data_IF_890153897638
#
_entry.id   IF_890153897638
#
_cell.length_a   1.000
_cell.length_b   1.000
_cell.length_c   1.000
_cell.angle_alpha   90.00
_cell.angle_beta   90.00
_cell.angle_gamma   90.00
#
_symmetry.space_group_name_H-M   'P 1'
#
loop_
_entity.id
_entity.type
_entity.pdbx_description
1 polymer ?
#
# COMPACT_ATOMS: atom_id res chain seq x y z
N UNK A 1 -20.53 13.69 -14.54
CA UNK A 1 -19.33 13.76 -15.21
C UNK A 1 -18.25 13.49 -14.47
N UNK A 2 -17.72 13.20 -13.56
CA UNK A 2 -16.66 12.61 -12.25
C UNK A 2 -16.42 11.19 -12.60
N UNK A 3 -17.43 10.60 -12.40
CA UNK A 3 -17.49 8.91 -12.53
C UNK A 3 -17.50 8.46 -13.54
N UNK A 4 -17.74 9.17 -14.77
CA UNK A 4 -17.33 9.01 -16.22
C UNK A 4 -16.26 8.96 -16.49
N UNK A 5 -15.48 10.33 -16.17
CA UNK A 5 -14.16 10.59 -16.53
C UNK A 5 -13.51 9.52 -15.74
N UNK A 6 -13.88 9.07 -13.99
CA UNK A 6 -12.60 7.86 -13.72
C UNK A 6 -12.95 6.51 -13.99
N UNK A 7 -13.68 5.95 -14.43
CA UNK A 7 -14.07 5.07 -15.52
C UNK A 7 -13.64 5.08 -16.80
N UNK A 8 -13.13 6.05 -17.67
CA UNK A 8 -12.50 6.28 -18.92
C UNK A 8 -10.96 6.70 -18.68
N UNK A 9 -10.76 6.99 -17.45
CA UNK A 9 -9.23 7.23 -17.18
C UNK A 9 -8.90 5.82 -16.34
N UNK A 10 -9.48 4.68 -15.99
CA UNK A 10 -9.31 3.64 -15.90
C UNK A 10 -9.45 2.46 -16.87
N UNK A 11 -10.28 2.52 -17.84
CA UNK A 11 -10.36 2.07 -18.84
C UNK A 11 -9.23 1.76 -19.93
N UNK A 12 -8.05 2.92 -19.75
CA UNK A 12 -7.21 3.41 -20.64
C UNK A 12 -6.08 2.86 -20.04
N UNK A 13 -5.46 2.46 -18.63
CA UNK A 13 -4.74 1.75 -18.06
C UNK A 13 -4.37 0.73 -18.76
N UNK A 14 -3.67 0.11 -19.52
CA UNK A 14 -2.84 -0.70 -19.91
C UNK A 14 -2.06 -1.06 -18.65
N UNK A 15 -2.04 -2.35 -18.36
CA UNK A 15 -0.66 -2.68 -17.51
C UNK A 15 0.78 -3.04 -18.26
N UNK A 16 1.65 -2.28 -18.36
CA UNK A 16 2.42 -3.06 -19.05
C UNK A 16 2.96 -4.26 -18.91
N UNK A 17 2.82 -4.84 -19.99
CA UNK A 17 3.68 -6.27 -20.08
C UNK A 17 4.62 -6.69 -19.61
N UNK A 18 5.31 -6.95 -18.54
CA UNK A 18 7.03 -7.03 -18.00
C UNK A 18 7.51 -7.38 -19.29
N UNK A 19 8.55 -7.79 -19.31
CA UNK A 19 9.36 -7.87 -20.78
C UNK A 19 9.26 -9.13 -21.10
N UNK A 20 8.89 -9.51 -22.02
CA UNK A 20 8.77 -10.90 -22.59
C UNK A 20 10.14 -11.56 -22.32
N UNK A 21 9.87 -12.50 -22.02
CA UNK A 21 11.62 -13.40 -22.30
C UNK A 21 11.69 -13.92 -23.24
N UNK A 22 12.79 -13.10 -24.34
CA UNK A 22 12.68 -13.77 -25.65
C UNK A 22 12.92 -14.57 -25.86
N UNK A 23 12.25 -15.69 -26.58
CA UNK A 23 12.28 -17.02 -26.96
C UNK A 23 13.49 -17.06 -27.92
N UNK A 24 14.10 -18.34 -27.93
CA UNK A 24 14.96 -18.88 -28.66
C UNK A 24 16.74 -18.12 -29.26
N UNK A 25 17.49 -18.81 -28.91
CA UNK A 25 18.71 -19.02 -29.01
C UNK A 25 18.76 -20.63 -29.42
N UNK A 26 19.14 -21.18 -30.97
CA UNK A 26 19.62 -22.18 -31.24
C UNK A 26 21.03 -22.75 -31.16
N UNK A 27 21.41 -23.47 -30.60
CA UNK A 27 23.05 -23.91 -30.37
C UNK A 27 22.94 -24.41 -32.15
N UNK A 28 23.78 -23.50 -32.74
CA UNK A 28 24.28 -25.11 -34.31
C UNK A 28 26.01 -24.01 -34.73
N UNK A 29 26.31 -25.24 -34.92
CA UNK A 29 27.93 -25.26 -34.63
C UNK A 29 28.44 -24.59 -36.81
N UNK A 30 29.15 -23.84 -36.99
CA UNK A 30 30.17 -23.38 -37.85
C UNK A 30 29.72 -22.92 -39.06
N UNK A 31 30.34 -21.53 -39.26
CA UNK A 31 30.78 -21.30 -40.57
C UNK A 31 31.71 -20.08 -40.85
N UNK A 32 32.96 -20.10 -40.71
CA UNK A 32 33.69 -19.06 -41.48
C UNK A 32 33.48 -18.18 -42.29
N UNK A 33 32.90 -16.79 -42.60
CA UNK A 33 33.23 -16.05 -43.53
C UNK A 33 32.91 -14.48 -43.62
N UNK A 34 34.40 -14.01 -43.77
CA UNK A 34 34.26 -12.78 -44.18
C UNK A 34 33.87 -11.33 -43.71
N UNK A 35 34.31 -10.57 -43.12
CA UNK A 35 34.75 -9.18 -43.25
C UNK A 35 34.27 -8.46 -44.41
N UNK A 36 33.04 -7.77 -44.17
CA UNK A 36 32.57 -6.58 -44.87
C UNK A 36 32.34 -5.55 -44.60
N UNK A 37 32.55 -4.27 -44.12
CA UNK A 37 32.47 -3.16 -43.15
C UNK A 37 31.26 -2.32 -44.27
N UNK A 38 30.00 -2.45 -43.17
CA UNK A 38 29.14 -1.40 -43.36
C UNK A 38 28.87 -0.71 -42.43
N UNK A 39 28.91 0.83 -42.67
CA UNK A 39 28.54 1.97 -41.52
C UNK A 39 26.71 1.57 -41.15
N UNK A 40 26.63 0.71 -40.53
CA UNK A 40 25.50 0.93 -39.75
C UNK A 40 25.17 1.85 -38.56
N UNK A 41 24.10 2.72 -39.26
CA UNK A 41 23.73 3.95 -38.80
C UNK A 41 23.09 3.50 -37.26
N UNK A 42 23.99 3.28 -36.29
CA UNK A 42 23.44 3.22 -34.94
C UNK A 42 22.43 4.47 -34.52
N UNK A 43 21.05 4.18 -34.68
CA UNK A 43 20.12 5.01 -34.23
C UNK A 43 20.14 4.72 -32.82
N UNK A 44 20.78 6.15 -31.73
CA UNK A 44 20.85 5.77 -30.40
C UNK A 44 19.42 5.81 -30.15
N UNK A 45 18.60 4.88 -29.98
CA UNK A 45 17.08 5.17 -29.07
C UNK A 45 17.42 4.63 -28.29
N UNK A 46 18.58 5.10 -27.45
CA UNK A 46 18.32 4.95 -26.03
C UNK A 46 17.57 5.87 -25.20
N UNK A 47 16.30 5.18 -25.23
CA UNK A 47 15.21 5.99 -24.82
C UNK A 47 15.73 5.98 -22.84
N UNK A 48 15.75 7.54 -22.27
CA UNK A 48 16.26 7.40 -20.90
C UNK A 48 14.71 7.10 -20.31
N UNK A 49 14.97 5.84 -19.50
CA UNK A 49 13.99 5.64 -18.19
C UNK A 49 14.70 7.37 -17.52
N UNK A 50 13.79 8.20 -17.87
CA UNK A 50 14.11 9.00 -16.93
C UNK A 50 13.35 8.77 -15.24
N UNK A 51 14.27 8.95 -14.74
CA UNK A 51 14.02 8.84 -12.92
C UNK A 51 13.31 9.75 -13.12
N UNK A 52 11.90 10.02 -12.89
CA UNK A 52 10.78 10.70 -12.42
C UNK A 52 11.38 11.22 -11.19
N UNK A 53 11.83 11.96 -11.12
CA UNK A 53 12.04 12.56 -9.57
C UNK A 53 10.82 12.25 -8.45
N UNK A 54 10.42 11.26 -7.68
CA UNK A 54 9.40 11.54 -6.86
C UNK A 54 9.31 12.50 -6.23
N UNK A 55 7.80 13.46 -6.72
CA UNK A 55 7.82 14.65 -6.15
C UNK A 55 6.52 14.88 -4.67
N UNK A 56 7.99 14.61 -3.45
CA UNK A 56 8.01 14.20 -2.26
C UNK A 56 6.51 14.70 -1.53
N UNK A 57 6.50 16.15 -2.16
CA UNK A 57 5.33 16.82 -1.48
C UNK A 57 3.74 16.39 -2.04
N UNK A 58 3.68 16.01 -2.93
CA UNK A 58 2.39 14.71 -3.63
C UNK A 58 2.18 13.68 -2.96
N UNK A 59 3.29 13.00 -2.69
CA UNK A 59 3.58 11.32 -2.42
C UNK A 59 2.90 11.26 -0.38
N UNK A 60 3.25 12.51 0.03
CA UNK A 60 2.78 12.66 1.51
C UNK A 60 0.81 13.30 1.54
N UNK A 61 0.94 13.65 0.07
CA UNK A 61 -0.54 14.30 0.41
C UNK A 61 -1.76 13.33 0.37
N UNK A 62 -1.23 12.47 0.62
CA UNK A 62 -2.37 11.43 -0.07
C UNK A 62 -3.43 11.54 -0.81
N UNK A 63 -4.49 10.60 -0.45
CA UNK A 63 -5.96 11.33 -0.86
C UNK A 63 -6.28 12.78 -0.57
N UNK A 64 -5.60 13.89 -0.49
CA UNK A 64 -6.27 14.96 0.30
C UNK A 64 -6.85 15.93 -0.73
N UNK A 65 -7.07 15.82 -2.01
CA UNK A 65 -7.37 16.11 -3.17
C UNK A 65 -8.74 15.61 -3.45
N UNK A 66 -9.05 14.92 -2.78
CA UNK A 66 -10.27 13.90 -3.04
C UNK A 66 -10.38 13.07 -4.60
N UNK A 67 -9.11 12.66 -5.06
CA UNK A 67 -9.28 11.92 -6.38
C UNK A 67 -10.56 10.93 -6.03
N UNK A 68 -10.43 10.66 -5.10
CA UNK A 68 -11.13 9.32 -4.79
C UNK A 68 -12.20 9.94 -3.90
N UNK A 69 -13.87 10.20 -4.18
CA UNK A 69 -14.27 11.15 -3.43
C UNK A 69 -15.22 10.16 -2.65
N UNK A 70 -14.76 9.87 -1.69
CA UNK A 70 -15.27 8.73 -0.49
C UNK A 70 -15.35 7.06 -0.55
N UNK A 71 -16.24 6.71 0.08
CA UNK A 71 -15.49 5.30 0.48
C UNK A 71 -16.78 4.18 -0.37
N UNK A 72 -17.67 5.03 -1.43
CA UNK A 72 -18.66 4.04 -2.21
C UNK A 72 -17.59 4.28 -3.62
N UNK A 73 -16.94 5.34 -4.26
CA UNK A 73 -16.02 5.51 -5.45
C UNK A 73 -14.72 4.57 -4.73
N UNK A 74 -14.54 4.75 -3.71
CA UNK A 74 -13.08 4.12 -3.13
C UNK A 74 -13.56 2.55 -3.55
N UNK A 75 -14.76 1.74 -3.28
CA UNK A 75 -15.19 0.39 -3.78
C UNK A 75 -15.32 0.31 -4.59
N UNK A 76 -15.74 1.22 -5.96
CA UNK A 76 -15.47 0.58 -7.63
C UNK A 76 -14.22 0.56 -7.54
N UNK A 77 -13.30 1.54 -7.19
CA UNK A 77 -12.58 1.94 -8.02
C UNK A 77 -11.12 0.64 -7.40
N UNK A 78 -11.42 0.30 -6.35
CA UNK A 78 -10.64 -1.32 -5.92
C UNK A 78 -11.38 -2.35 -6.71
N UNK A 79 -12.33 -2.50 -7.19
CA UNK A 79 -12.89 -3.81 -7.90
C UNK A 79 -12.35 -3.87 -9.38
N UNK A 80 -11.86 -2.58 -9.82
CA UNK A 80 -11.56 -2.18 -11.26
C UNK A 80 -9.70 -2.60 -10.93
N UNK A 81 -9.16 -2.27 -9.88
CA UNK A 81 -7.90 -2.60 -9.56
C UNK A 81 -7.89 -3.96 -9.80
N UNK A 82 -8.54 -4.64 -8.69
CA UNK A 82 -8.30 -6.42 -8.43
C UNK A 82 -8.60 -7.08 -9.67
N UNK A 83 -9.70 -6.36 -10.56
CA UNK A 83 -10.02 -7.48 -11.77
C UNK A 83 -8.48 -7.20 -12.25
N UNK A 84 -8.01 -6.17 -13.12
CA UNK A 84 -6.70 -5.69 -13.58
C UNK A 84 -5.92 -6.47 -12.68
N UNK A 85 -5.36 -6.63 -11.94
CA UNK A 85 -4.43 -6.64 -10.90
C UNK A 85 -4.91 -7.86 -9.64
N UNK A 86 -5.25 -9.31 -10.38
CA UNK A 86 -5.54 -10.45 -8.92
C UNK A 86 -4.62 -10.81 -7.86
N UNK A 87 -5.20 -10.40 -6.98
CA UNK A 87 -4.69 -10.82 -6.33
C UNK A 87 -5.06 -11.42 -5.11
N UNK A 88 -4.71 -11.95 -3.89
CA UNK A 88 -5.51 -12.76 -2.36
C UNK A 88 -5.76 -11.61 -1.33
N UNK A 89 -6.55 -12.48 -0.58
CA UNK A 89 -6.61 -11.49 0.75
C UNK A 89 -5.35 -11.02 1.60
N UNK A 90 -5.75 -10.19 2.54
CA UNK A 90 -4.59 -9.96 3.05
C UNK A 90 -4.19 -10.83 4.09
N UNK A 91 -5.30 -11.43 4.92
CA UNK A 91 -4.73 -12.17 5.78
C UNK A 91 -4.46 -13.96 5.54
N UNK A 92 -5.79 -14.32 4.65
CA UNK A 92 -5.61 -15.37 4.18
C UNK A 92 -5.42 -15.84 2.59
N UNK A 93 -4.58 -15.40 2.10
CA UNK A 93 -3.86 -15.51 1.03
C UNK A 93 -5.66 -16.37 0.07
N UNK A 94 -6.35 -15.97 0.49
CA UNK A 94 -7.58 -16.79 -1.00
C UNK A 94 -7.58 -15.82 -2.15
N UNK A 95 -7.51 -16.36 -2.99
CA UNK A 95 -8.59 -15.84 -4.27
C UNK A 95 -9.91 -15.31 -4.30
N UNK A 96 -10.03 -14.43 -5.11
CA UNK A 96 -11.78 -13.55 -4.76
C UNK A 96 -12.07 -13.14 -6.33
N UNK A 97 -13.22 -13.17 -6.10
CA UNK A 97 -13.47 -12.26 -7.52
C UNK A 97 -14.14 -10.93 -6.87
N UNK A 98 -13.39 -10.41 -7.44
CA UNK A 98 -13.63 -8.28 -7.00
C UNK A 98 -15.15 -8.44 -6.85
N UNK A 99 -15.58 -8.36 -8.21
CA UNK A 99 -17.41 -8.11 -9.02
C UNK A 99 -18.07 -8.54 -7.64
N UNK A 100 -18.38 -9.70 -7.44
CA UNK A 100 -19.58 -10.38 -6.58
C UNK A 100 -18.69 -9.99 -4.91
N UNK A 101 -17.08 -10.14 -4.75
CA UNK A 101 -16.82 -10.23 -3.12
C UNK A 101 -16.90 -11.25 -2.30
N UNK A 102 -16.77 -12.61 -3.15
CA UNK A 102 -16.38 -13.86 -2.67
C UNK A 102 -15.20 -14.54 -2.98
N UNK A 103 -14.75 -14.88 -2.05
CA UNK A 103 -13.48 -15.63 -1.93
C UNK A 103 -13.61 -17.38 -2.93
N UNK A 104 -12.83 -17.40 -3.92
CA UNK A 104 -13.02 -18.62 -4.76
C UNK A 104 -12.18 -19.45 -4.42
N UNK A 105 -12.16 -21.13 -5.11
CA UNK A 105 -10.96 -21.97 -5.30
C UNK A 105 -10.99 -22.37 -3.85
N UNK A 106 -9.35 -23.07 -3.60
CA UNK A 106 -8.53 -23.49 -2.58
C UNK A 106 -8.08 -22.02 -1.29
N UNK A 107 -8.41 -22.20 -0.53
CA UNK A 107 -8.43 -20.99 0.65
C UNK A 107 -8.22 -21.59 1.77
N UNK A 108 -7.26 -21.10 2.57
CA UNK A 108 -6.97 -21.72 3.64
C UNK A 108 -7.72 -21.64 5.17
N UNK A 109 -8.69 -20.22 4.57
CA UNK A 109 -9.46 -20.06 5.69
C UNK A 109 -10.42 -20.82 6.01
N UNK A 110 -10.61 -21.29 7.05
CA UNK A 110 -11.71 -22.10 7.73
C UNK A 110 -12.49 -20.91 8.98
N UNK A 111 -14.05 -20.99 8.90
CA UNK A 111 -15.28 -20.05 9.69
C UNK A 111 -14.68 -21.01 11.14
N UNK A 112 -14.97 -19.80 11.72
CA UNK A 112 -14.73 -20.19 13.53
C UNK A 112 -16.54 -21.04 13.81
N UNK A 113 -17.39 -20.28 12.64
CA UNK A 113 -19.12 -20.28 13.08
C UNK A 113 -18.91 -21.12 11.74
N UNK A 114 -19.64 -22.02 11.74
CA UNK A 114 -20.40 -22.75 10.42
C UNK A 114 -22.20 -22.52 9.83
N UNK A 115 -22.48 -21.87 11.08
CA UNK A 115 -23.28 -21.32 11.00
C UNK A 115 -24.13 -19.95 9.77
N UNK A 116 -23.26 -19.30 10.22
CA UNK A 116 -23.77 -17.57 9.68
C UNK A 116 -23.49 -17.81 7.86
N UNK A 117 -23.63 -18.40 7.41
CA UNK A 117 -23.61 -18.50 5.87
C UNK A 117 -23.46 -17.31 5.32
N UNK A 118 -24.02 -16.15 5.41
CA UNK A 118 -23.93 -14.61 4.66
C UNK A 118 -22.31 -13.82 4.39
N UNK A 119 -21.38 -14.21 5.99
CA UNK A 119 -20.37 -13.67 6.04
C UNK A 119 -19.31 -14.46 6.15
N UNK A 120 -19.16 -15.71 5.74
CA UNK A 120 -18.28 -16.52 5.29
C UNK A 120 -18.19 -16.48 3.92
N UNK A 121 -17.00 -16.51 3.83
CA UNK A 121 -16.56 -16.25 2.37
C UNK A 121 -16.73 -14.99 1.60
N UNK A 122 -17.33 -14.31 2.35
CA UNK A 122 -17.45 -12.67 1.77
C UNK A 122 -16.25 -11.77 1.74
N UNK A 123 -15.79 -11.20 0.97
CA UNK A 123 -15.09 -10.21 0.93
C UNK A 123 -15.17 -8.97 1.23
N UNK A 124 -14.39 -8.11 1.99
CA UNK A 124 -14.72 -6.65 2.68
C UNK A 124 -13.48 -6.02 2.22
N UNK A 125 -13.71 -4.63 2.30
CA UNK A 125 -12.32 -3.74 1.85
C UNK A 125 -11.89 -3.59 3.44
N UNK A 126 -11.21 -4.30 4.15
CA UNK A 126 -10.29 -4.11 5.41
C UNK A 126 -9.75 -2.67 4.91
N UNK A 127 -9.79 -1.79 6.33
CA UNK A 127 -9.31 -0.83 6.67
C UNK A 127 -7.93 -1.17 7.14
N UNK A 128 -6.84 -1.27 6.72
CA UNK A 128 -5.38 -1.62 7.56
C UNK A 128 -5.44 -0.81 8.97
N UNK A 129 -5.24 0.28 8.51
CA UNK A 129 -5.44 1.40 9.75
C UNK A 129 -6.73 1.56 9.84
N UNK A 130 -7.36 1.15 11.05
CA UNK A 130 -8.82 1.30 11.41
C UNK A 130 -9.70 2.43 11.20
N UNK A 131 -10.96 2.58 11.08
CA UNK A 131 -11.11 3.94 10.60
C UNK A 131 -11.70 4.76 12.04
N UNK A 132 -11.94 4.24 13.16
CA UNK A 132 -11.93 4.89 14.70
C UNK A 132 -10.61 5.18 14.79
N UNK A 133 -9.13 5.06 14.56
CA UNK A 133 -7.83 5.26 14.45
C UNK A 133 -7.90 6.73 13.38
N UNK A 134 -8.53 6.63 12.44
CA UNK A 134 -8.58 8.12 11.17
C UNK A 134 -9.24 8.88 11.98
N UNK A 135 -10.12 8.38 12.70
CA UNK A 135 -11.63 9.61 13.00
C UNK A 135 -12.36 9.75 14.78
N UNK A 136 -12.05 8.96 15.40
CA UNK A 136 -12.33 8.86 16.74
C UNK A 136 -12.42 10.14 17.61
N UNK A 137 -10.99 11.19 17.61
CA UNK A 137 -10.61 12.12 17.78
C UNK A 137 -11.24 13.23 17.76
N UNK A 138 -12.15 13.03 16.04
CA UNK A 138 -12.91 14.32 15.39
C UNK A 138 -13.92 14.39 16.04
N UNK A 139 -14.59 15.67 15.73
CA UNK A 139 -15.55 16.59 16.37
C UNK A 139 -16.86 15.71 15.37
N UNK A 140 -16.82 15.81 14.60
CA UNK A 140 -17.52 14.67 13.92
C UNK A 140 -18.06 13.25 14.46
N UNK A 141 -17.29 12.82 14.65
CA UNK A 141 -17.00 11.83 14.98
C UNK A 141 -17.63 11.19 16.90
N UNK A 142 -17.27 12.44 17.84
CA UNK A 142 -17.86 12.95 18.82
C UNK A 142 -18.82 13.30 19.07
N UNK A 143 -19.52 14.11 18.38
CA UNK A 143 -20.60 15.29 18.73
C UNK A 143 -21.53 14.59 17.50
N UNK A 144 -22.82 14.48 17.72
CA UNK A 144 -23.78 14.49 17.37
C UNK A 144 -24.37 15.62 16.07
N UNK A 145 -23.19 15.99 15.47
CA UNK A 145 -23.66 17.37 14.53
C UNK A 145 -24.35 16.99 13.36
N UNK A 146 -24.73 15.81 13.34
CA UNK A 146 -25.56 15.65 11.95
C UNK A 146 -27.03 15.13 12.18
N UNK A 147 -27.94 15.27 11.46
CA UNK A 147 -29.17 15.06 11.70
C UNK A 147 -30.03 13.85 10.76
N UNK A 148 -30.96 13.05 10.96
CA UNK A 148 -31.62 11.95 10.36
C UNK A 148 -32.86 13.16 9.93
N UNK A 149 -33.47 11.90 8.68
CA UNK A 149 -34.64 13.11 8.60
C UNK A 149 -35.63 12.88 9.57
N UNK A 150 -36.01 12.45 10.40
CA UNK A 150 -36.78 12.43 11.74
C UNK A 150 -35.88 13.66 12.69
N UNK A 151 -35.01 14.23 12.28
CA UNK A 151 -34.39 15.32 13.04
C UNK A 151 -33.38 14.78 14.33
N UNK A 152 -33.41 13.55 14.00
CA UNK A 152 -32.31 12.32 15.34
C UNK A 152 -31.08 13.02 15.08
N UNK A 153 -30.05 13.48 15.51
CA UNK A 153 -28.71 13.58 15.96
C UNK A 153 -27.78 11.99 15.83
N UNK A 154 -26.99 12.64 15.21
CA UNK A 154 -25.81 11.69 15.12
C UNK A 154 -24.31 12.30 14.77
N UNK A 155 -23.17 11.06 15.49
CA UNK A 155 -22.20 11.43 14.92
C UNK A 155 -21.60 10.15 14.31
N UNK A 156 -20.19 9.86 14.70
CA UNK A 156 -19.32 8.40 14.59
C UNK A 156 -19.00 8.69 12.99
N UNK A 157 -18.71 7.60 12.69
CA UNK A 157 -18.27 7.22 10.84
C UNK A 157 -18.83 7.67 10.16
N UNK A 158 -20.31 7.58 10.06
CA UNK A 158 -21.60 8.30 8.97
C UNK A 158 -21.76 9.66 9.12
N UNK A 159 -21.68 10.36 10.25
CA UNK A 159 -21.42 11.49 10.07
C UNK A 159 -19.94 12.05 9.89
N UNK A 160 -18.78 11.49 10.63
CA UNK A 160 -17.65 12.29 9.85
C UNK A 160 -17.32 12.34 8.11
N UNK A 161 -18.30 10.94 7.51
CA UNK A 161 -18.34 11.37 6.23
C UNK A 161 -18.95 12.53 5.61
N UNK A 162 -19.69 12.85 5.85
CA UNK A 162 -20.33 14.14 5.54
C UNK A 162 -19.54 15.46 5.65
N UNK A 163 -19.47 15.63 7.19
CA UNK A 163 -18.74 16.90 7.37
C UNK A 163 -16.98 17.08 7.65
N UNK A 164 -16.40 16.02 7.39
CA UNK A 164 -15.05 15.92 7.46
C UNK A 164 -14.13 15.37 6.42
N UNK A 165 -14.14 16.77 5.40
CA UNK A 165 -13.65 16.45 4.62
C UNK A 165 -12.16 15.55 4.41
N UNK A 166 -11.08 15.98 5.34
CA UNK A 166 -9.46 15.06 5.74
C UNK A 166 -10.27 13.48 6.60
N UNK A 167 -11.47 13.28 7.21
CA UNK A 167 -11.68 12.30 7.28
C UNK A 167 -12.07 11.30 6.32
N UNK A 168 -13.25 11.72 5.22
CA UNK A 168 -13.34 11.49 3.66
C UNK A 168 -12.30 10.80 3.07
N UNK A 169 -11.00 12.46 3.03
CA UNK A 169 -9.98 11.55 2.33
C UNK A 169 -9.04 10.26 2.82
N UNK A 170 -8.95 9.82 3.93
CA UNK A 170 -8.22 8.67 4.79
C UNK A 170 -8.91 8.02 4.47
N UNK A 171 -10.49 7.32 4.50
CA UNK A 171 -11.57 6.54 4.62
C UNK A 171 -11.57 5.91 3.06
N UNK A 172 -11.29 6.86 2.16
CA UNK A 172 -11.33 6.40 1.36
C UNK A 172 -9.76 6.67 0.04
N UNK A 173 -8.17 6.57 0.87
CA UNK A 173 -7.38 6.35 0.30
C UNK A 173 -7.20 4.77 0.06
N UNK A 174 -6.94 4.82 -1.15
CA UNK A 174 -6.74 3.45 -1.70
C UNK A 174 -5.23 2.86 -1.43
N UNK A 175 -4.38 3.25 -0.85
CA UNK A 175 -2.79 2.93 0.05
C UNK A 175 -3.55 2.15 1.34
N UNK A 176 -4.50 2.31 2.15
CA UNK A 176 -4.87 1.83 3.39
C UNK A 176 -6.42 0.72 2.85
N UNK A 177 -6.60 0.80 1.95
CA UNK A 177 -7.61 -0.49 1.55
C UNK A 177 -7.20 -1.82 1.01
N UNK A 178 -7.83 -3.37 1.46
CA UNK A 178 -6.88 -4.22 1.36
C UNK A 178 -7.85 -5.26 1.27
N UNK A 179 -8.34 -6.78 0.20
CA UNK A 179 -9.01 -7.30 0.18
C UNK A 179 -9.16 -7.96 1.50
N UNK A 180 -10.10 -8.63 2.47
CA UNK A 180 -10.10 -9.74 3.69
C UNK A 180 -11.14 -10.27 3.69
N UNK A 181 -11.47 -11.27 4.35
CA UNK A 181 -12.31 -12.40 4.68
C UNK A 181 -13.30 -11.55 5.46
N UNK A 182 -14.59 -11.79 5.55
CA UNK A 182 -15.77 -10.86 5.83
C UNK A 182 -15.38 -11.14 7.79
N UNK A 183 -15.54 -12.15 7.95
CA UNK A 183 -15.60 -13.16 9.31
C UNK A 183 -14.07 -12.48 9.93
N UNK A 184 -12.71 -12.17 9.23
CA UNK A 184 -11.67 -11.97 10.18
C UNK A 184 -11.74 -10.36 9.86
N UNK A 185 -11.80 -9.64 8.83
CA UNK A 185 -12.54 -8.43 9.10
C UNK A 185 -13.33 -7.49 9.94
N UNK A 186 -14.32 -8.51 10.49
CA UNK A 186 -15.57 -8.29 11.82
C UNK A 186 -14.93 -8.68 12.90
N UNK A 187 -14.03 -9.72 12.73
CA UNK A 187 -13.66 -9.94 14.12
C UNK A 187 -12.64 -9.23 14.53
N UNK A 188 -11.32 -8.65 13.89
CA UNK A 188 -10.50 -7.89 13.89
C UNK A 188 -10.83 -6.37 14.76
N UNK A 189 -12.07 -5.97 13.96
CA UNK A 189 -12.54 -4.60 14.82
C UNK A 189 -11.63 -3.93 14.47
N UNK A 190 -11.02 -2.72 15.89
CA UNK A 190 -9.99 -1.97 15.58
C UNK A 190 -8.79 -2.15 16.55
N UNK A 191 -8.63 -3.45 16.33
CA UNK A 191 -7.52 -3.92 17.27
C UNK A 191 -5.98 -3.53 16.67
N UNK A 192 -5.31 -3.55 17.91
CA UNK A 192 -3.79 -3.37 17.63
C UNK A 192 -3.20 -4.31 16.74
N UNK A 193 -2.34 -4.11 16.29
CA UNK A 193 -1.80 -5.53 15.76
C UNK A 193 -0.11 -5.80 16.63
N UNK A 194 -0.60 -7.40 17.13
CA UNK A 194 1.01 -7.33 18.00
C UNK A 194 0.95 -8.89 18.25
N UNK A 195 2.07 -9.52 18.81
CA UNK A 195 1.86 -11.15 18.80
C UNK A 195 1.11 -11.56 19.89
N UNK A 196 0.63 -13.36 19.65
CA UNK A 196 -0.17 -12.99 20.81
C UNK A 196 -0.02 -14.64 21.39
N UNK A 197 -0.55 -14.89 22.30
CA UNK A 197 0.28 -16.26 22.78
C UNK A 197 -0.41 -17.33 22.55
N UNK A 198 0.05 -18.15 22.76
CA UNK A 198 -0.66 -19.47 22.42
C UNK A 198 -1.46 -19.98 20.89
N UNK A 199 -0.92 -19.42 19.64
CA UNK A 199 -1.29 -19.65 18.33
C UNK A 199 -2.65 -20.20 18.37
N UNK A 200 -3.56 -20.29 18.87
CA UNK A 200 -4.97 -20.73 18.68
C UNK A 200 -5.86 -20.38 16.92
N UNK A 201 -5.46 -21.76 16.28
CA UNK A 201 -5.49 -21.56 14.95
C UNK A 201 -7.13 -21.48 14.57
N UNK A 202 -8.27 -20.42 14.90
CA UNK A 202 -9.89 -20.47 14.98
C UNK A 202 -9.86 -20.19 13.30
N UNK A 203 -9.19 -19.67 12.36
CA UNK A 203 -9.44 -19.81 11.24
C UNK A 203 -9.00 -20.58 10.27
N UNK A 204 -8.30 -22.10 10.82
CA UNK A 204 -7.95 -23.13 9.94
C UNK A 204 -6.46 -22.94 9.72
N UNK A 205 -6.47 -23.16 8.76
CA UNK A 205 -4.66 -23.18 7.95
C UNK A 205 -4.74 -21.44 7.57
N UNK A 206 -5.44 -20.79 8.29
CA UNK A 206 -5.13 -19.30 7.93
C UNK A 206 -4.66 -19.08 9.21
N UNK A 207 -3.27 -18.36 9.11
CA UNK A 207 -2.46 -18.25 10.38
C UNK A 207 -2.51 -16.41 10.68
N UNK A 208 -3.82 -16.58 11.32
CA UNK A 208 -4.12 -15.12 12.07
C UNK A 208 -5.25 -15.21 13.26
N UNK A 209 -4.46 -14.70 14.11
CA UNK A 209 -4.87 -14.81 15.87
C UNK A 209 -5.57 -13.38 15.93
N UNK A 210 -6.99 -13.59 16.69
CA UNK A 210 -7.46 -12.18 17.23
C UNK A 210 -8.08 -13.10 19.13
N UNK A 211 -7.36 -12.08 19.73
CA UNK A 211 -7.46 -11.98 20.80
C UNK A 211 -8.70 -10.89 21.11
N UNK A 212 -9.96 -10.98 21.80
CA UNK A 212 -11.13 -9.81 22.17
C UNK A 212 -10.46 -9.03 23.37
N UNK A 213 -10.04 -10.28 24.27
CA UNK A 213 -9.73 -9.82 25.70
C UNK A 213 -8.47 -9.01 25.61
N UNK A 214 -7.37 -8.86 24.84
CA UNK A 214 -6.42 -8.14 24.73
C UNK A 214 -6.39 -6.80 23.65
N UNK A 215 -7.39 -7.16 23.15
CA UNK A 215 -7.80 -5.62 21.78
C UNK A 215 -6.74 -6.21 21.11
N UNK A 216 -5.96 -7.36 20.42
CA UNK A 216 -4.74 -7.34 19.77
C UNK A 216 -5.35 -8.37 18.45
N UNK A 217 -4.83 -8.22 17.27
CA UNK A 217 -4.86 -9.29 16.26
C UNK A 217 -3.29 -9.55 16.04
N UNK A 218 -2.97 -10.41 15.79
CA UNK A 218 -1.72 -11.40 15.18
C UNK A 218 -2.14 -11.62 14.05
N UNK A 219 -1.26 -10.97 13.13
CA UNK A 219 -1.66 -11.13 11.38
C UNK A 219 -0.33 -12.14 10.78
N UNK A 220 -0.57 -12.92 10.40
CA UNK A 220 0.59 -14.21 9.03
C UNK A 220 1.64 -13.26 8.59
N UNK A 221 2.54 -13.51 8.47
CA UNK A 221 4.03 -12.77 8.05
C UNK A 221 3.91 -12.47 6.86
N UNK A 222 2.82 -12.92 6.16
CA UNK A 222 2.67 -12.28 4.45
C UNK A 222 1.95 -11.05 4.65
N UNK A 223 0.65 -11.03 5.54
CA UNK A 223 0.68 -10.02 6.19
C UNK A 223 1.43 -8.45 6.40
N UNK A 224 2.59 -8.39 7.16
CA UNK A 224 2.77 -7.60 8.13
C UNK A 224 3.99 -6.28 6.98
N UNK A 225 4.05 -6.86 6.16
CA UNK A 225 5.12 -6.04 4.88
C UNK A 225 3.83 -5.15 4.70
N UNK A 226 2.74 -5.44 3.73
CA UNK A 226 1.75 -4.22 3.62
C UNK A 226 0.90 -3.70 4.89
N UNK A 227 0.99 -4.56 6.13
CA UNK A 227 0.28 -3.90 7.44
C UNK A 227 1.57 -2.74 7.64
N UNK A 228 2.54 -2.77 7.62
CA UNK A 228 3.62 -2.09 8.08
C UNK A 228 3.51 -0.83 7.17
N UNK A 229 3.72 -0.92 5.88
CA UNK A 229 3.88 0.50 5.25
C UNK A 229 2.37 0.96 4.93
N UNK A 230 1.73 0.70 5.23
CA UNK A 230 0.04 1.08 5.38
C UNK A 230 -0.11 2.15 6.88
N UNK A 231 0.66 1.51 7.54
CA UNK A 231 0.80 2.81 8.69
C UNK A 231 1.83 3.23 8.82
N UNK A 232 2.63 3.44 8.36
CA UNK A 232 3.99 3.99 7.93
C UNK A 232 3.06 5.44 6.89
N UNK A 233 2.84 4.91 5.94
CA UNK A 233 1.99 5.58 4.72
C UNK A 233 1.30 7.17 5.38
N UNK A 234 0.16 5.97 6.24
CA UNK A 234 -1.01 7.08 6.60
C UNK A 234 -0.63 8.11 8.04
N UNK A 235 0.52 7.53 8.86
CA UNK A 235 1.42 8.70 9.61
C UNK A 235 1.80 9.60 8.97
N UNK A 236 2.82 9.31 7.59
CA UNK A 236 3.29 10.52 6.94
C UNK A 236 2.14 11.07 6.62
N UNK A 237 1.09 10.60 5.33
CA UNK A 237 0.45 11.19 4.35
C UNK A 237 -0.49 12.26 5.66
N UNK A 238 -1.07 11.92 6.64
CA UNK A 238 -2.58 12.18 7.53
C UNK A 238 -1.59 12.81 8.88
N UNK A 239 -0.63 11.98 9.37
CA UNK A 239 -0.52 12.72 10.86
C UNK A 239 -1.36 11.76 12.02
N UNK A 240 -1.14 10.72 11.23
CA UNK A 240 -1.95 10.00 12.48
C UNK A 240 -1.32 9.44 13.46
N UNK A 241 -1.37 9.35 14.81
CA UNK A 241 -0.54 9.34 15.80
C UNK A 241 -0.09 7.67 15.75
N UNK A 242 1.06 7.52 15.80
CA UNK A 242 1.93 6.27 16.56
C UNK A 242 2.15 6.61 17.49
N UNK A 243 2.15 5.40 18.39
CA UNK A 243 3.30 4.94 19.82
C UNK A 243 4.63 4.90 19.27
N UNK A 244 5.51 5.47 20.28
CA UNK A 244 7.11 4.71 19.69
C UNK A 244 7.02 3.43 19.62
N UNK A 245 6.71 2.73 20.02
CA UNK A 245 6.56 0.78 19.81
C UNK A 245 5.73 0.32 18.62
N UNK A 246 4.61 1.19 18.52
CA UNK A 246 3.97 1.01 17.21
C UNK A 246 5.13 1.06 15.68
N UNK A 247 5.26 2.07 16.00
CA UNK A 247 5.95 2.80 14.63
C UNK A 247 7.98 2.07 14.74
N UNK A 248 7.83 1.14 15.80
CA UNK A 248 9.08 1.05 15.78
C UNK A 248 8.66 -0.94 15.14
N UNK A 249 7.47 -1.15 15.58
CA UNK A 249 7.38 -2.77 15.44
C UNK A 249 6.99 -2.34 13.38
N UNK A 250 6.30 -1.39 12.95
CA UNK A 250 6.00 -1.33 11.66
C UNK A 250 7.45 -0.97 11.08
N UNK A 251 8.32 -0.43 11.49
CA UNK A 251 9.52 -0.10 10.80
C UNK A 251 10.77 -1.19 10.57
N UNK A 252 10.05 -2.67 11.88
CA UNK A 252 11.11 -3.79 11.96
C UNK A 252 10.39 -4.71 10.49
N UNK A 253 9.00 -4.59 10.34
CA UNK A 253 8.44 -5.31 9.73
C UNK A 253 8.78 -5.07 8.51
N UNK A 254 8.30 -3.46 7.76
CA UNK A 254 8.36 -2.85 6.56
C UNK A 254 10.07 -3.54 6.35
N UNK A 255 11.34 -3.58 6.72
CA UNK A 255 12.24 -3.92 6.35
C UNK A 255 12.56 -5.81 6.58
N UNK A 256 11.79 -5.99 6.96
CA UNK A 256 11.68 -7.46 7.05
C UNK A 256 11.21 -8.04 6.01
N UNK A 257 9.88 -7.30 5.56
CA UNK A 257 9.34 -8.16 4.71
C UNK A 257 9.44 -6.97 3.82
N UNK A 258 10.74 -6.64 2.44
CA UNK A 258 10.49 -5.59 1.25
C UNK A 258 8.72 -5.62 0.69
N UNK A 259 8.37 -4.89 -0.34
CA UNK A 259 7.42 -4.69 -1.03
C UNK A 259 7.38 -5.35 -2.19
N UNK A 260 6.52 -6.47 -2.89
CA UNK A 260 6.84 -7.53 -3.87
C UNK A 260 6.04 -6.74 -4.46
N UNK A 261 6.45 -7.00 -6.10
CA UNK A 261 5.96 -6.90 -7.58
C UNK A 261 4.38 -6.70 -7.45
N UNK A 262 3.48 -7.97 -7.50
CA UNK A 262 2.11 -7.69 -6.80
C UNK A 262 1.62 -6.06 -6.05
N UNK A 263 2.36 -5.88 -4.80
CA UNK A 263 2.12 -4.72 -4.51
C UNK A 263 2.85 -3.18 -4.96
N UNK A 264 3.73 -3.57 -5.50
CA UNK A 264 4.59 -2.41 -6.44
C UNK A 264 3.60 -1.93 -7.54
N UNK A 265 3.07 -3.45 -8.22
CA UNK A 265 2.00 -2.84 -9.21
C UNK A 265 0.48 -2.33 -8.99
N UNK A 266 0.21 -2.78 -7.61
CA UNK A 266 -0.86 -2.13 -7.27
C UNK A 266 -0.64 -0.55 -6.76
N UNK A 267 0.63 -0.33 -6.38
CA UNK A 267 1.12 0.95 -6.19
C UNK A 267 0.74 1.61 -7.03
N UNK A 268 1.28 1.52 -8.14
CA UNK A 268 1.15 2.19 -10.01
C UNK A 268 0.17 2.37 -10.22
N UNK A 269 -0.57 1.45 -10.35
CA UNK A 269 -2.25 1.56 -10.54
C UNK A 269 -3.16 2.66 -9.40
N UNK A 270 -2.68 2.84 -8.37
CA UNK A 270 -2.97 3.48 -6.95
C UNK A 270 -2.96 5.13 -7.65
N UNK A 271 -1.45 5.08 -8.07
CA UNK A 271 -0.99 6.61 -8.26
C UNK A 271 -1.71 7.49 -9.57
N UNK A 272 -1.88 6.48 -10.68
CA UNK A 272 -2.11 6.83 -11.63
C UNK A 272 -3.71 7.26 -11.31
N UNK A 273 -4.63 6.57 -10.22
CA UNK A 273 -6.15 6.81 -10.02
C UNK A 273 -6.19 7.80 -9.06
N UNK A 274 -5.57 7.99 -8.04
CA UNK A 274 -5.43 8.72 -6.83
C UNK A 274 -4.62 10.08 -6.41
N UNK A 275 -4.03 9.92 -7.37
CA UNK A 275 -2.69 10.93 -7.81
C UNK A 275 -1.28 11.00 -7.13
N UNK A 276 -1.10 9.64 -6.17
CA UNK A 276 -0.14 9.93 -4.80
C UNK A 276 0.55 8.54 -5.22
N UNK A 277 1.77 8.23 -4.95
CA UNK A 277 2.47 6.56 -5.08
C UNK A 277 2.28 6.61 -3.34
N UNK A 278 2.47 5.42 -2.58
CA UNK A 278 3.16 5.19 -1.52
C UNK A 278 4.22 4.98 -0.80
N UNK A 279 5.16 5.97 -0.35
CA UNK A 279 6.72 6.24 -0.44
C UNK A 279 7.43 4.94 0.23
N UNK A 280 6.81 4.12 1.38
CA UNK A 280 7.16 3.29 1.52
C UNK A 280 7.09 1.82 0.60
N UNK A 281 6.64 1.99 -0.46
CA UNK A 281 6.70 0.89 -1.73
C UNK A 281 7.37 1.65 -2.77
N UNK A 282 7.45 2.24 -3.71
CA UNK A 282 8.56 3.05 -5.00
C UNK A 282 9.01 3.95 -4.29
N UNK A 283 9.78 4.27 -3.56
CA UNK A 283 10.87 4.81 -2.77
C UNK A 283 11.42 3.73 -1.64
N UNK A 284 11.15 2.46 -1.39
CA UNK A 284 11.73 1.41 -0.31
C UNK A 284 13.34 1.54 -0.33
N UNK A 285 13.96 1.55 -0.99
CA UNK A 285 14.92 1.69 -1.16
C UNK A 285 15.91 3.12 -0.43
N UNK A 286 15.01 3.89 -0.59
CA UNK A 286 15.27 5.63 -0.22
C UNK A 286 15.12 5.75 1.21
N UNK A 287 13.63 5.21 1.63
CA UNK A 287 13.29 5.00 2.91
C UNK A 287 14.21 4.71 3.92
N UNK A 288 14.68 3.18 3.88
CA UNK A 288 15.45 2.59 4.19
C UNK A 288 17.09 3.36 4.69
N UNK A 289 17.37 3.88 3.68
CA UNK A 289 18.17 4.57 4.05
C UNK A 289 17.85 6.04 4.74
N UNK A 290 17.08 6.82 4.69
CA UNK A 290 16.58 7.87 5.59
C UNK A 290 16.46 7.27 7.21
N UNK A 291 15.67 6.03 7.51
CA UNK A 291 16.00 5.63 8.83
C UNK A 291 17.46 5.38 9.39
N UNK A 292 18.09 4.77 8.37
CA UNK A 292 19.65 4.43 8.65
C UNK A 292 20.15 5.79 9.38
N UNK A 293 20.22 6.84 8.30
CA UNK A 293 21.21 7.84 9.04
C UNK A 293 20.33 8.85 10.31
N UNK A 294 19.07 8.95 10.61
CA UNK A 294 18.41 9.05 11.75
C UNK A 294 18.58 8.24 12.88
N UNK A 295 19.17 7.34 12.49
CA UNK A 295 20.14 6.21 14.04
C UNK A 295 21.23 6.06 13.90
N UNK A 296 22.41 7.62 13.33
CA UNK A 296 23.66 7.69 13.19
C UNK A 296 23.97 9.25 12.80
N UNK A 297 23.71 10.38 13.09
CA UNK A 297 23.80 11.16 13.21
C UNK A 297 25.41 11.89 12.92
N UNK A 298 26.43 10.79 13.99
CA UNK A 298 27.31 11.18 14.20
C UNK A 298 28.67 10.68 13.06
N UNK A 299 28.09 9.74 11.90
CA UNK A 299 28.82 9.16 11.32
C UNK A 299 29.33 9.95 9.73
N UNK A 300 28.73 11.41 9.71
CA UNK A 300 29.33 12.53 8.69
C UNK A 300 29.98 13.39 9.25
N UNK A 301 31.24 13.22 9.02
CA UNK A 301 32.03 14.41 9.77
C UNK A 301 33.51 14.09 9.49
N UNK A 302 34.17 13.59 8.49
CA UNK A 302 35.30 13.33 8.12
C UNK A 302 35.24 14.06 6.85
N UNK A 303 35.29 15.35 6.25
CA UNK A 303 35.67 15.92 5.01
C UNK A 303 37.41 15.57 4.87
N UNK A 304 37.05 14.95 3.63
CA UNK A 304 38.47 14.90 3.05
C UNK A 304 39.37 16.14 3.33
N UNK A 305 40.44 16.29 3.75
CA UNK A 305 40.88 17.79 3.33
C UNK A 305 41.15 17.60 1.90
N UNK A 306 41.10 19.10 1.37
CA UNK A 306 41.40 18.80 -0.44
C UNK A 306 43.02 18.68 0.01
N UNK A 307 44.07 18.54 -0.42
CA UNK A 307 45.37 18.24 -1.18
C UNK A 307 45.88 19.62 -0.92
N UNK A 308 47.14 20.52 -0.30
CA UNK A 308 47.57 20.97 -0.34
C UNK A 308 47.98 21.66 -1.56
N UNK A 309 47.32 23.03 -2.07
CA UNK A 309 47.87 23.74 -3.13
C UNK A 309 49.70 23.76 -3.28
N UNK A 310 50.09 23.37 -4.76
CA UNK A 310 51.12 24.09 -4.91
C UNK A 310 51.88 25.23 -5.44
N UNK A 311 51.77 26.65 -4.66
CA UNK A 311 52.24 27.36 -5.79
C UNK A 311 51.58 28.89 -5.57
N UNK A 312 52.18 29.49 -4.23
CA UNK A 312 52.50 30.65 -4.55
C UNK A 312 53.46 31.39 -4.00
N UNK A 313 54.27 31.98 -4.18
CA UNK A 313 55.65 32.17 -4.14
C UNK A 313 55.90 33.21 -3.32
N UNK A 314 56.14 33.80 -1.69
CA UNK A 314 56.14 35.00 -1.58
C UNK A 314 57.38 35.73 -1.71
N UNK A 315 57.51 36.55 -2.43
CA UNK A 315 58.77 37.44 -2.60
C UNK A 315 58.96 37.88 -1.32
N UNK A 316 60.00 37.50 -0.53
CA UNK A 316 61.43 38.34 -0.15
C UNK A 316 63.10 38.13 -0.33
#
# INVERSE_FOLDING_TARGET
>A
MKKKRTQERIGSIELAKGPALCPGVPRGLGILILALLLPILACETGHPLAKESANLTEDFAGNRALRIDGYNEANSVLRLIYRKLPETTLYCQCSFDPNSKYSSGSCPFRPRDSSDQRERHKVHWEHIVPASRLGKSRTCWQDAICHRKDGKPYGGRSCCRKKDRLFRAMESDLHNLRPAIGEINRHRQDYNFGDISGERREYGPCDMEISSENDLAEPPESARGPIARSYLYMESAYGIRLTAAERSQYIKWHRKYPPEAPEIARDLLIRELQGNSNPYIHGYDQTNLLDSRSKNPDKEGHSAEPPPNPGSCLLL
#
